data_IF_544305044721
#
_entry.id   IF_544305044721
#
_cell.length_a   1.000
_cell.length_b   1.000
_cell.length_c   1.000
_cell.angle_alpha   90.00
_cell.angle_beta   90.00
_cell.angle_gamma   90.00
#
_symmetry.space_group_name_H-M   'P 1'
#
loop_
_entity.id
_entity.type
_entity.pdbx_description
1 polymer ?
#
# COMPACT_ATOMS: atom_id res chain seq x y z
N UNK A 1 28.05 15.13 -6.39
CA UNK A 1 28.67 15.71 -6.14
C UNK A 1 28.73 16.23 -4.60
N UNK A 2 29.81 15.92 -3.78
CA UNK A 2 29.04 17.00 -2.28
C UNK A 2 29.19 18.44 -2.95
N UNK A 3 30.15 19.27 -3.82
CA UNK A 3 30.47 20.69 -3.58
C UNK A 3 30.86 21.33 -2.73
N UNK A 4 31.65 19.85 -0.99
CA UNK A 4 32.59 20.41 -0.47
C UNK A 4 34.00 19.76 -0.52
N UNK A 5 35.12 20.50 -0.06
CA UNK A 5 36.40 19.25 -0.35
C UNK A 5 36.11 18.83 1.13
N UNK A 6 36.40 17.21 0.47
CA UNK A 6 35.72 16.05 2.00
C UNK A 6 36.94 16.12 2.97
N UNK A 7 38.25 16.93 2.86
CA UNK A 7 39.71 16.54 3.46
C UNK A 7 39.64 18.28 4.21
N UNK A 8 39.42 19.41 3.42
CA UNK A 8 39.50 20.87 4.21
C UNK A 8 37.98 21.38 4.51
N UNK A 9 36.97 20.72 4.28
CA UNK A 9 35.43 21.07 4.68
C UNK A 9 35.54 22.38 4.75
N UNK A 10 35.98 23.20 3.62
CA UNK A 10 35.46 24.19 2.55
C UNK A 10 34.95 23.72 1.27
N UNK A 11 34.49 24.82 0.70
CA UNK A 11 33.85 24.83 -0.88
C UNK A 11 35.14 24.54 -1.70
N UNK A 12 34.59 23.19 -2.64
CA UNK A 12 35.49 22.83 -3.56
C UNK A 12 36.35 23.82 -4.76
N UNK A 13 37.81 23.84 -4.78
CA UNK A 13 38.22 24.61 -6.11
C UNK A 13 37.74 24.20 -7.46
N UNK A 14 38.17 24.37 -8.04
CA UNK A 14 38.04 24.06 -9.50
C UNK A 14 39.21 23.58 -9.88
N UNK A 15 39.19 22.43 -10.76
CA UNK A 15 40.19 21.30 -10.74
C UNK A 15 39.66 19.64 -9.88
N UNK A 16 39.51 19.86 -9.11
CA UNK A 16 39.33 18.49 -7.94
C UNK A 16 38.78 17.70 -8.25
N UNK A 17 38.71 16.76 -8.34
CA UNK A 17 37.64 15.31 -8.96
C UNK A 17 37.03 14.65 -8.11
N UNK A 18 35.86 16.12 -7.41
CA UNK A 18 34.94 15.84 -6.08
C UNK A 18 34.13 14.72 -6.92
N UNK A 19 33.14 14.98 -7.97
CA UNK A 19 32.60 14.44 -8.69
C UNK A 19 32.72 13.05 -8.95
N UNK A 20 34.20 12.29 -9.21
CA UNK A 20 34.29 11.37 -9.18
C UNK A 20 34.21 10.73 -8.01
N UNK A 21 34.99 11.39 -6.75
CA UNK A 21 34.46 10.87 -5.26
C UNK A 21 33.55 10.55 -4.85
N UNK A 22 32.25 11.28 -5.14
CA UNK A 22 31.39 10.96 -5.12
C UNK A 22 30.68 9.92 -5.90
N UNK A 23 30.78 9.85 -7.40
CA UNK A 23 30.32 8.46 -7.98
C UNK A 23 30.53 7.21 -7.71
N UNK A 24 32.27 7.18 -7.25
CA UNK A 24 32.57 6.01 -6.64
C UNK A 24 32.00 5.70 -5.21
N UNK A 25 32.08 6.64 -4.46
CA UNK A 25 31.29 6.63 -3.13
C UNK A 25 29.82 5.90 -2.96
N UNK A 26 28.70 6.34 -4.08
CA UNK A 26 27.62 5.82 -4.29
C UNK A 26 27.87 4.34 -5.20
N UNK A 27 28.75 4.29 -5.83
CA UNK A 27 28.69 3.08 -6.91
C UNK A 27 29.29 1.80 -6.27
N UNK A 28 30.18 1.91 -5.52
CA UNK A 28 30.57 0.42 -5.44
C UNK A 28 29.93 0.13 -3.79
N UNK A 29 29.47 0.48 -3.12
CA UNK A 29 28.38 -0.38 -2.21
C UNK A 29 26.96 -0.18 -3.01
N UNK A 30 26.75 0.11 -4.14
CA UNK A 30 25.60 0.02 -4.63
C UNK A 30 25.49 -1.62 -6.18
N UNK A 31 27.04 -1.78 -6.39
CA UNK A 31 26.93 -3.06 -6.92
C UNK A 31 27.27 -4.07 -5.64
N UNK A 32 27.74 -3.97 -4.47
CA UNK A 32 27.65 -5.05 -3.35
C UNK A 32 26.40 -4.79 -3.39
N UNK A 33 25.82 -4.20 -2.89
CA UNK A 33 23.90 -4.11 -3.06
C UNK A 33 23.22 -5.26 -3.30
N UNK A 34 23.48 -4.32 -4.78
CA UNK A 34 22.91 -5.53 -5.61
C UNK A 34 23.44 -7.06 -6.25
N UNK A 35 24.49 -7.49 -5.85
CA UNK A 35 25.13 -8.28 -5.61
C UNK A 35 24.69 -9.50 -4.61
N UNK A 36 24.07 -8.89 -3.23
CA UNK A 36 23.58 -9.08 -2.13
C UNK A 36 22.44 -9.74 -2.95
N UNK A 37 21.90 -8.54 -3.11
CA UNK A 37 20.12 -8.96 -3.29
C UNK A 37 20.02 -9.72 -3.94
N UNK A 38 20.54 -10.40 -5.24
CA UNK A 38 20.56 -11.62 -6.32
C UNK A 38 21.22 -13.07 -5.42
N UNK A 39 21.92 -12.79 -4.68
CA UNK A 39 21.90 -13.99 -3.73
C UNK A 39 21.35 -14.49 -2.36
N UNK A 40 20.58 -13.64 -1.85
CA UNK A 40 19.55 -13.41 -0.76
C UNK A 40 18.54 -13.66 -1.41
N UNK A 41 17.93 -14.69 -2.13
CA UNK A 41 16.01 -14.98 -2.23
C UNK A 41 15.41 -14.66 -0.95
N UNK A 42 15.87 -13.46 -0.21
CA UNK A 42 14.79 -13.28 0.83
C UNK A 42 14.44 -12.20 0.09
N UNK A 43 13.18 -11.83 0.08
CA UNK A 43 12.44 -10.70 -0.25
C UNK A 43 12.01 -10.47 1.15
N UNK A 44 12.28 -9.32 1.79
CA UNK A 44 12.91 -8.31 2.77
C UNK A 44 10.70 -8.05 2.74
N UNK A 45 10.21 -9.18 3.12
CA UNK A 45 8.87 -8.73 3.66
C UNK A 45 9.12 -7.43 4.47
N UNK A 46 9.27 -6.19 3.80
CA UNK A 46 8.21 -5.07 4.35
C UNK A 46 6.95 -5.45 4.46
N UNK A 47 6.42 -6.07 5.81
CA UNK A 47 5.25 -5.79 6.38
C UNK A 47 4.19 -4.94 6.51
N UNK A 48 4.47 -4.60 5.34
CA UNK A 48 3.09 -3.84 5.10
C UNK A 48 2.16 -3.94 6.14
N UNK A 49 2.24 -2.93 6.87
CA UNK A 49 0.91 -3.10 8.15
C UNK A 49 -0.39 -2.79 7.13
N UNK A 50 -1.08 -4.09 7.23
CA UNK A 50 -2.35 -4.25 6.04
C UNK A 50 -3.59 -4.15 7.51
N UNK A 51 -3.37 -3.74 8.85
CA UNK A 51 -4.48 -3.27 9.44
C UNK A 51 -4.15 -2.09 10.03
N UNK A 52 -5.21 -1.64 11.24
CA UNK A 52 -4.68 -0.44 11.79
C UNK A 52 -5.77 -1.15 13.74
N UNK A 53 -4.92 -1.17 14.91
CA UNK A 53 -5.09 -1.25 15.76
C UNK A 53 -5.45 -0.04 16.62
N UNK A 54 -6.23 0.04 17.49
CA UNK A 54 -6.43 1.49 18.56
C UNK A 54 -5.37 1.00 19.16
N UNK A 55 -4.39 2.53 19.23
CA UNK A 55 -3.88 2.66 20.59
C UNK A 55 -4.03 3.16 21.48
N UNK A 56 -4.77 3.33 21.90
CA UNK A 56 -5.35 3.88 23.23
C UNK A 56 -7.32 3.47 22.94
N UNK A 57 -8.05 3.35 24.44
CA UNK A 57 -9.24 3.38 24.24
C UNK A 57 -10.02 4.56 24.37
N UNK A 58 -11.11 4.95 23.79
CA UNK A 58 -11.70 6.03 23.27
C UNK A 58 -12.81 5.63 22.30
N UNK A 59 -13.78 6.81 22.08
CA UNK A 59 -14.67 6.54 21.60
C UNK A 59 -14.43 6.82 19.64
N UNK A 60 -14.75 6.23 18.83
CA UNK A 60 -14.43 6.60 17.19
C UNK A 60 -15.45 7.08 16.73
N UNK A 61 -14.71 8.33 16.14
CA UNK A 61 -15.61 8.82 15.04
C UNK A 61 -14.86 8.78 13.72
N UNK A 62 -16.03 8.69 12.72
CA UNK A 62 -15.24 8.57 11.43
C UNK A 62 -15.77 9.63 10.47
N UNK A 63 -14.79 10.24 10.10
CA UNK A 63 -14.90 11.69 9.11
C UNK A 63 -14.66 11.49 7.45
N UNK A 64 -15.38 11.99 6.70
CA UNK A 64 -15.88 11.76 5.56
C UNK A 64 -15.93 10.12 5.30
N UNK A 65 -17.56 10.10 6.12
CA UNK A 65 -18.22 8.63 6.28
C UNK A 65 -18.52 8.30 4.28
N UNK A 66 -17.95 7.58 3.77
CA UNK A 66 -18.35 6.73 2.74
C UNK A 66 -17.96 5.58 2.41
N UNK A 67 -19.10 4.90 3.28
CA UNK A 67 -19.15 3.41 3.92
C UNK A 67 -20.62 2.40 3.16
N UNK A 68 -20.25 1.58 2.35
CA UNK A 68 -21.01 0.18 2.08
C UNK A 68 -20.52 -0.85 2.17
N UNK A 69 -22.00 -1.25 2.47
CA UNK A 69 -22.48 -2.53 2.84
C UNK A 69 -22.04 -4.02 2.12
N UNK A 70 -20.87 -4.50 1.96
CA UNK A 70 -20.88 -6.11 1.12
C UNK A 70 -22.40 -7.22 1.37
N UNK A 71 -22.15 -7.86 0.70
CA UNK A 71 -22.92 -9.30 0.53
C UNK A 71 -22.72 -9.86 1.89
N UNK A 72 -21.72 -9.98 2.11
CA UNK A 72 -21.07 -10.69 3.80
C UNK A 72 -21.59 -9.76 5.45
N UNK A 73 -22.39 -8.44 4.89
CA UNK A 73 -22.35 -7.39 6.16
C UNK A 73 -21.41 -7.03 6.31
N UNK A 74 -20.27 -7.13 5.69
CA UNK A 74 -18.81 -6.38 5.82
C UNK A 74 -18.99 -5.06 5.49
N UNK A 75 -18.66 -3.90 6.26
CA UNK A 75 -18.46 -3.33 5.91
C UNK A 75 -16.97 -2.16 5.03
N UNK A 76 -16.96 -1.61 4.34
CA UNK A 76 -15.73 -1.44 3.70
C UNK A 76 -15.89 0.36 2.90
N UNK A 77 -15.06 0.37 2.91
CA UNK A 77 -14.61 2.13 2.82
C UNK A 77 -14.48 2.07 1.04
N UNK A 78 -15.45 3.40 1.02
CA UNK A 78 -15.08 3.91 -0.12
C UNK A 78 -14.72 5.15 -0.68
N UNK A 79 -14.41 5.63 0.68
CA UNK A 79 -13.83 7.39 0.69
C UNK A 79 -11.99 7.18 0.63
N UNK A 80 -11.65 8.19 -0.43
CA UNK A 80 -10.26 8.48 -0.49
C UNK A 80 -9.49 8.86 0.44
N UNK A 81 -10.13 9.52 1.06
CA UNK A 81 -9.89 10.84 1.98
C UNK A 81 -10.71 10.03 3.65
N UNK A 82 -11.05 9.43 3.59
CA UNK A 82 -11.71 8.79 5.30
C UNK A 82 -10.76 8.32 6.04
N UNK A 83 -10.96 8.77 7.21
CA UNK A 83 -10.43 8.81 8.56
C UNK A 83 -10.82 8.84 9.56
N UNK A 84 -10.23 7.63 10.37
CA UNK A 84 -10.75 7.65 11.85
C UNK A 84 -10.03 8.46 13.22
N UNK A 85 -10.76 9.12 13.86
CA UNK A 85 -10.55 9.60 15.20
C UNK A 85 -11.24 8.88 15.98
N UNK A 86 -9.94 8.71 17.19
CA UNK A 86 -10.43 8.31 18.81
C UNK A 86 -10.39 9.42 19.46
N UNK A 87 -11.47 9.69 20.16
CA UNK A 87 -11.92 10.59 20.81
C UNK A 87 -12.09 10.59 22.39
N UNK A 88 -12.15 10.80 23.33
CA UNK A 88 -11.62 10.95 24.66
C UNK A 88 -13.36 11.02 25.34
N UNK A 89 -13.94 10.84 26.46
CA UNK A 89 -15.14 11.30 26.68
C UNK A 89 -14.98 12.67 26.70
N UNK A 90 -14.41 13.48 27.09
CA UNK A 90 -13.92 14.87 26.68
C UNK A 90 -14.29 15.55 25.43
N UNK A 91 -14.15 14.66 24.32
CA UNK A 91 -14.65 14.96 22.85
C UNK A 91 -12.94 15.65 22.67
N UNK A 92 -12.32 15.34 23.27
CA UNK A 92 -10.28 15.43 22.90
C UNK A 92 -9.92 14.65 22.22
N UNK A 93 -9.56 14.81 20.89
CA UNK A 93 -8.92 14.00 19.71
C UNK A 93 -7.64 13.17 20.37
N UNK A 94 -7.49 11.59 20.46
CA UNK A 94 -6.33 11.10 21.48
C UNK A 94 -5.64 10.74 19.97
N UNK A 95 -5.91 9.88 18.92
CA UNK A 95 -5.32 9.57 17.54
C UNK A 95 -6.03 9.45 16.28
N UNK A 96 -5.44 9.79 15.19
CA UNK A 96 -6.32 10.15 13.76
C UNK A 96 -5.25 9.33 12.98
N UNK A 97 -6.19 8.43 12.26
CA UNK A 97 -5.75 7.11 11.52
C UNK A 97 -6.59 7.36 9.99
N UNK A 98 -5.48 7.63 8.96
CA UNK A 98 -5.84 7.81 7.48
C UNK A 98 -6.36 6.11 6.91
N UNK A 99 -7.80 5.73 6.83
CA UNK A 99 -8.13 4.46 6.12
C UNK A 99 -7.73 4.61 4.74
N UNK A 100 -7.12 3.45 4.10
CA UNK A 100 -7.00 3.15 2.46
C UNK A 100 -8.35 3.06 1.89
N UNK A 101 -8.79 3.01 0.65
CA UNK A 101 -9.75 2.87 -0.19
C UNK A 101 -9.96 1.51 -0.18
N UNK A 102 -10.91 0.78 0.18
CA UNK A 102 -11.26 -0.44 0.20
C UNK A 102 -10.99 -1.43 1.41
N UNK A 103 -10.29 -0.47 2.48
CA UNK A 103 -10.33 -0.83 3.94
C UNK A 103 -11.50 -1.96 4.41
N UNK A 104 -11.39 -2.71 4.97
CA UNK A 104 -12.60 -3.62 5.50
C UNK A 104 -12.83 -3.13 6.97
N UNK A 105 -13.76 -2.69 7.62
CA UNK A 105 -13.68 -1.60 8.75
C UNK A 105 -14.72 -2.44 9.90
N UNK A 106 -13.91 -2.77 11.37
CA UNK A 106 -14.56 -3.55 12.44
C UNK A 106 -15.23 -3.11 13.66
N UNK A 107 -15.09 -1.15 12.91
CA UNK A 107 -15.61 -0.68 14.11
C UNK A 107 -16.79 0.36 13.49
N UNK A 108 -17.86 0.43 14.41
CA UNK A 108 -18.65 1.83 14.13
C UNK A 108 -18.21 3.08 13.98
N UNK A 109 -19.02 4.09 13.94
CA UNK A 109 -19.11 5.37 14.25
C UNK A 109 -19.64 5.79 15.85
N UNK A 110 -19.30 6.24 16.57
CA UNK A 110 -19.57 6.57 17.83
C UNK A 110 -19.36 5.27 18.97
N UNK A 111 -18.57 4.04 18.55
CA UNK A 111 -18.53 3.04 19.51
C UNK A 111 -17.25 3.37 20.40
N UNK A 112 -17.30 2.28 21.53
CA UNK A 112 -16.17 2.65 22.31
C UNK A 112 -15.29 1.46 22.32
N UNK A 113 -14.38 2.06 21.71
CA UNK A 113 -13.37 1.27 21.47
C UNK A 113 -12.04 0.88 22.57
N UNK A 114 -11.66 -0.37 22.89
CA UNK A 114 -10.37 -0.80 23.86
C UNK A 114 -8.99 -0.80 23.32
N UNK A 115 -7.57 -0.29 23.60
CA UNK A 115 -7.17 -0.87 23.07
C UNK A 115 -6.69 -1.82 22.54
N UNK A 116 -5.94 -2.11 21.04
CA UNK A 116 -5.17 -3.07 20.63
C UNK A 116 -6.48 -3.61 20.17
N UNK A 117 -7.87 -3.10 19.75
CA UNK A 117 -8.69 -3.41 19.25
C UNK A 117 -8.31 -3.03 17.50
N UNK A 118 -8.12 -4.35 16.54
CA UNK A 118 -8.32 -3.67 15.51
C UNK A 118 -9.62 -2.68 14.96
N UNK A 119 -9.19 -2.27 14.24
CA UNK A 119 -10.13 -0.63 13.94
C UNK A 119 -10.73 -0.85 12.11
N UNK A 120 -9.51 -1.51 11.47
CA UNK A 120 -9.81 -1.79 10.28
C UNK A 120 -8.64 -2.73 9.12
N UNK A 121 -8.93 -3.60 8.27
CA UNK A 121 -7.34 -4.07 7.48
C UNK A 121 -7.82 -3.88 6.11
N UNK A 122 -6.81 -3.96 5.35
CA UNK A 122 -7.22 -4.08 3.85
C UNK A 122 -5.53 -4.91 3.47
N UNK A 123 -5.51 -5.28 1.47
CA UNK A 123 -4.92 -5.91 0.87
C UNK A 123 -3.73 -4.82 0.43
N UNK A 124 -2.53 -4.35 1.04
CA UNK A 124 -1.96 -3.92 -0.03
C UNK A 124 -1.29 -4.15 -0.86
N UNK A 125 -1.52 -5.58 -1.37
CA UNK A 125 -1.30 -5.92 -2.30
C UNK A 125 -2.44 -5.59 -3.89
N UNK A 126 -3.94 -5.55 -3.24
CA UNK A 126 -4.64 -5.26 -4.21
C UNK A 126 -5.73 -3.92 -3.93
N UNK A 127 -5.93 -3.45 -5.36
CA UNK A 127 -6.56 -2.19 -5.39
C UNK A 127 -8.21 -2.92 -5.44
N UNK A 128 -9.13 -3.06 -4.94
CA UNK A 128 -10.45 -3.04 -5.29
C UNK A 128 -11.22 -2.14 -6.27
N UNK A 129 -11.95 -2.55 -7.00
CA UNK A 129 -12.88 -2.10 -7.91
C UNK A 129 -14.46 -2.30 -7.05
N UNK A 130 -15.17 -1.74 -6.75
CA UNK A 130 -16.06 -1.93 -6.20
C UNK A 130 -17.12 -0.75 -6.78
N UNK A 131 -18.52 -1.68 -6.62
CA UNK A 131 -19.51 -1.38 -7.42
C UNK A 131 -20.55 -0.35 -6.43
N UNK A 132 -20.81 1.17 -6.64
CA UNK A 132 -21.08 1.67 -5.87
C UNK A 132 -22.40 1.73 -6.12
N UNK A 133 -23.34 1.00 -7.43
CA UNK A 133 -24.48 0.45 -7.89
C UNK A 133 -25.25 -0.60 -7.85
N UNK A 134 -26.33 -0.98 -7.82
CA UNK A 134 -26.36 -2.54 -8.31
C UNK A 134 -26.77 -2.04 -9.86
N UNK A 135 -26.25 -3.35 -10.44
CA UNK A 135 -26.09 -3.23 -12.12
C UNK A 135 -25.98 -4.82 -12.38
N UNK A 136 -25.74 -5.00 -13.79
CA UNK A 136 -25.12 -6.24 -14.35
C UNK A 136 -23.89 -5.57 -15.22
N UNK A 137 -22.93 -6.24 -14.80
CA UNK A 137 -21.33 -6.17 -15.45
C UNK A 137 -21.71 -6.73 -16.93
N UNK A 138 -21.09 -5.79 -17.42
CA UNK A 138 -20.79 -5.93 -19.12
C UNK A 138 -19.08 -5.54 -19.01
N UNK A 139 -18.12 -6.94 -20.03
CA UNK A 139 -16.94 -6.14 -19.98
C UNK A 139 -16.37 -6.09 -21.52
N UNK A 140 -15.68 -5.20 -21.42
CA UNK A 140 -15.45 -4.66 -23.39
C UNK A 140 -14.27 -5.03 -22.85
N UNK A 141 -14.38 -5.08 -24.96
CA UNK A 141 -12.85 -5.67 -25.47
C UNK A 141 -11.74 -6.90 -24.10
N UNK A 142 -12.67 -7.75 -23.87
CA UNK A 142 -11.99 -8.77 -22.71
C UNK A 142 -12.10 -10.09 -23.82
N UNK A 143 -10.94 -10.51 -24.94
CA UNK A 143 -10.95 -11.92 -25.48
C UNK A 143 -10.39 -13.01 -24.62
N UNK A 144 -10.94 -13.61 -24.43
CA UNK A 144 -9.79 -15.02 -23.70
C UNK A 144 -9.05 -15.38 -25.12
N UNK A 145 -7.67 -15.47 -23.94
CA UNK A 145 -6.47 -15.82 -24.81
C UNK A 145 -5.39 -14.60 -24.64
N UNK A 146 -5.94 -13.44 -25.21
CA UNK A 146 -5.23 -11.82 -25.85
C UNK A 146 -5.54 -11.14 -24.87
N UNK A 147 -6.37 -10.71 -24.01
CA UNK A 147 -6.48 -9.72 -22.88
C UNK A 147 -6.67 -10.62 -22.13
N UNK A 148 -7.62 -11.69 -21.73
CA UNK A 148 -8.21 -12.64 -20.37
C UNK A 148 -6.90 -14.00 -21.07
N UNK A 149 -6.55 -14.19 -19.48
CA UNK A 149 -5.58 -15.50 -19.00
C UNK A 149 -6.83 -16.13 -17.63
N UNK A 150 -6.96 -17.43 -17.83
CA UNK A 150 -7.25 -18.14 -16.85
C UNK A 150 -5.83 -19.18 -16.23
N UNK A 151 -5.91 -18.24 -14.96
CA UNK A 151 -4.68 -18.85 -13.90
C UNK A 151 -5.51 -20.01 -12.79
N UNK A 152 -5.30 -21.31 -13.30
CA UNK A 152 -5.44 -22.17 -12.02
C UNK A 152 -4.66 -22.33 -11.17
N UNK A 153 -4.87 -22.23 -10.21
CA UNK A 153 -3.87 -22.12 -8.67
C UNK A 153 -4.04 -24.08 -8.60
N UNK A 154 -3.03 -24.03 -8.98
CA UNK A 154 -2.39 -25.73 -8.73
C UNK A 154 -2.53 -26.41 -7.29
N UNK A 155 -2.84 -25.89 -6.20
CA UNK A 155 -2.96 -25.74 -4.59
C UNK A 155 -3.70 -25.95 -4.61
N UNK A 156 -4.86 -25.04 -4.80
CA UNK A 156 -6.52 -25.30 -4.10
C UNK A 156 -6.98 -25.41 -5.40
N UNK A 157 -6.85 -25.73 -6.39
CA UNK A 157 -7.44 -25.71 -7.69
C UNK A 157 -8.69 -24.64 -7.84
N UNK A 158 -8.72 -23.68 -8.07
CA UNK A 158 -9.58 -22.56 -8.25
C UNK A 158 -8.44 -21.75 -9.47
N UNK A 159 -9.81 -21.85 -10.19
CA UNK A 159 -9.31 -20.79 -11.26
C UNK A 159 -9.68 -19.76 -10.84
N UNK A 160 -9.03 -18.58 -11.65
CA UNK A 160 -8.86 -17.01 -11.31
C UNK A 160 -8.52 -16.52 -12.72
N UNK A 161 -9.43 -15.42 -12.92
CA UNK A 161 -9.30 -14.55 -14.59
C UNK A 161 -8.56 -13.85 -14.22
N UNK A 162 -7.33 -13.53 -14.56
CA UNK A 162 -6.96 -12.39 -14.66
C UNK A 162 -6.96 -11.52 -16.15
N UNK A 163 -6.76 -10.38 -15.99
CA UNK A 163 -5.99 -9.14 -17.48
C UNK A 163 -4.93 -9.38 -17.92
N UNK A 164 -4.48 -9.30 -19.00
CA UNK A 164 -3.52 -9.55 -19.87
C UNK A 164 -3.14 -8.15 -19.65
N UNK A 165 -1.77 -7.27 -19.68
CA UNK A 165 -1.37 -6.28 -20.04
C UNK A 165 -1.01 -6.57 -21.26
N UNK A 166 -1.35 -5.55 -22.72
CA UNK A 166 -1.19 -5.89 -23.94
C UNK A 166 0.16 -5.39 -23.81
N UNK A 167 0.90 -5.07 -23.09
CA UNK A 167 2.62 -4.61 -23.65
C UNK A 167 3.15 -5.65 -23.77
N UNK A 168 2.77 -6.59 -22.46
CA UNK A 168 3.49 -7.97 -22.06
C UNK A 168 3.79 -8.83 -23.19
N UNK A 169 2.73 -8.65 -24.41
CA UNK A 169 2.64 -9.20 -25.37
C UNK A 169 2.77 -9.02 -26.72
N UNK A 170 3.64 -7.89 -26.64
CA UNK A 170 4.66 -7.05 -27.92
C UNK A 170 6.12 -7.55 -27.69
N UNK A 171 6.71 -8.07 -27.10
CA UNK A 171 7.82 -8.85 -26.91
C UNK A 171 8.17 -10.50 -27.01
N UNK A 172 7.68 -10.46 -27.91
CA UNK A 172 7.43 -11.99 -28.80
C UNK A 172 7.78 -12.10 -30.59
#
# INVERSE_FOLDING_TARGET
CYGRDLSRGKLVSIGEAIGMIAAQSIGEPGTQLTMRTFHVGGTAQIKEESHVVAQSSGITKIINKNIIEDSKQNKIIMGRNTQISIEDENGRQIALYKVPYGAKLFCDNNEKVKKDKKICEWDPYTLPVIAEKSGVASYMDLVDGISLAEIVDDATGISSKSVLDWRSQAKN
#
